data_IF_273268379984
#
_entry.id   IF_273268379984
#
_cell.length_a   1.000
_cell.length_b   1.000
_cell.length_c   1.000
_cell.angle_alpha   90.00
_cell.angle_beta   90.00
_cell.angle_gamma   90.00
#
_symmetry.space_group_name_H-M   'P 1'
#
loop_
_entity.id
_entity.type
_entity.pdbx_description
1 polymer ?
#
# COMPACT_ATOMS: atom_id res chain seq x y z
N UNK A 1 -35.32 -1.89 26.17
CA UNK A 1 -35.25 -0.89 25.21
C UNK A 1 -33.94 0.02 26.08
N UNK A 2 -33.12 -0.02 25.31
CA UNK A 2 -32.37 0.70 24.57
C UNK A 2 -31.05 0.00 24.25
N UNK A 3 -30.70 -0.51 22.69
CA UNK A 3 -29.10 -0.43 22.79
C UNK A 3 -29.05 0.54 21.51
N UNK A 4 -28.57 1.71 22.04
CA UNK A 4 -27.73 2.69 21.18
C UNK A 4 -26.63 2.12 20.68
N UNK A 5 -26.64 1.34 19.48
CA UNK A 5 -25.84 1.14 18.56
C UNK A 5 -25.73 2.17 17.47
N UNK A 6 -25.27 3.40 18.09
CA UNK A 6 -24.36 4.63 17.48
C UNK A 6 -22.99 3.56 17.03
N UNK A 7 -23.65 2.55 15.96
CA UNK A 7 -22.49 2.05 14.82
C UNK A 7 -22.49 3.13 13.92
N UNK A 8 -20.88 3.89 13.76
CA UNK A 8 -20.77 4.80 12.80
C UNK A 8 -20.74 4.23 11.75
N UNK A 9 -21.20 5.17 11.21
CA UNK A 9 -21.31 3.86 9.33
C UNK A 9 -19.58 4.54 8.60
N UNK A 10 -18.94 3.50 8.66
CA UNK A 10 -17.39 3.81 7.98
C UNK A 10 -17.74 4.63 6.58
N UNK A 11 -17.20 6.06 6.38
CA UNK A 11 -17.73 6.44 5.19
C UNK A 11 -16.08 5.93 4.37
N UNK A 12 -16.36 5.36 3.48
CA UNK A 12 -15.43 4.53 2.59
C UNK A 12 -15.07 5.61 1.65
N UNK A 13 -16.28 6.25 1.16
CA UNK A 13 -15.55 7.34 0.41
C UNK A 13 -14.70 8.14 0.41
N UNK A 14 -14.88 8.63 2.07
CA UNK A 14 -14.11 9.57 2.36
C UNK A 14 -12.82 8.89 3.03
N UNK A 15 -12.91 7.89 3.39
CA UNK A 15 -11.37 7.06 3.93
C UNK A 15 -10.38 7.02 2.56
N UNK A 16 -11.13 6.35 1.24
CA UNK A 16 -10.78 6.32 0.05
C UNK A 16 -10.22 7.69 -0.41
N UNK A 17 -10.29 9.07 -0.55
CA UNK A 17 -10.35 10.25 -0.75
C UNK A 17 -9.42 10.74 -0.09
N UNK A 18 -9.24 10.27 1.14
CA UNK A 18 -8.26 10.69 2.15
C UNK A 18 -6.71 9.84 1.67
N UNK A 19 -6.85 8.72 1.72
CA UNK A 19 -5.62 8.07 0.88
C UNK A 19 -5.01 8.69 -0.73
N UNK A 20 -5.74 8.75 -1.55
CA UNK A 20 -4.90 9.08 -2.61
C UNK A 20 -4.87 10.67 -2.44
N UNK A 21 -5.23 11.30 -1.14
CA UNK A 21 -5.09 12.92 -1.05
C UNK A 21 -3.21 12.51 -0.69
N UNK A 22 -3.47 11.80 0.51
CA UNK A 22 -1.56 11.59 0.95
C UNK A 22 -0.82 10.90 -0.34
N UNK A 23 -1.69 9.57 -0.92
CA UNK A 23 -0.93 9.71 -2.37
C UNK A 23 -0.23 10.68 -2.76
N UNK A 24 -1.40 11.56 -3.46
CA UNK A 24 -1.06 12.88 -4.49
C UNK A 24 0.13 13.62 -3.74
N UNK A 25 -0.26 13.97 -2.54
CA UNK A 25 0.51 14.97 -2.17
C UNK A 25 2.26 14.14 -1.43
N UNK A 26 2.51 12.71 -1.53
CA UNK A 26 3.70 12.30 -1.32
C UNK A 26 4.13 12.51 -3.05
N UNK A 27 3.50 11.91 -3.58
CA UNK A 27 4.37 12.37 -5.36
C UNK A 27 4.28 13.39 -5.71
N UNK A 28 3.81 14.20 -5.25
CA UNK A 28 4.32 15.85 -5.64
C UNK A 28 5.76 16.42 -4.45
N UNK A 29 5.28 16.41 -3.39
CA UNK A 29 6.87 16.56 -2.59
C UNK A 29 7.94 15.60 -3.32
N UNK A 30 7.62 14.42 -3.39
CA UNK A 30 8.83 13.58 -4.20
C UNK A 30 9.75 14.52 -5.33
N UNK A 31 8.50 14.23 -6.04
CA UNK A 31 8.93 15.27 -7.44
C UNK A 31 9.63 16.39 -7.47
N UNK A 32 9.30 16.83 -6.30
CA UNK A 32 9.49 18.26 -6.00
C UNK A 32 10.49 18.69 -4.85
N UNK A 33 11.50 18.01 -4.75
CA UNK A 33 12.56 17.81 -3.73
C UNK A 33 13.20 18.78 -3.01
N UNK A 34 13.02 20.05 -3.17
CA UNK A 34 13.28 21.43 -3.02
C UNK A 34 11.84 22.19 -2.04
N UNK A 35 10.11 21.20 -2.31
CA UNK A 35 9.83 21.90 -2.19
C UNK A 35 9.70 21.95 -0.39
N UNK A 36 10.50 21.46 0.09
CA UNK A 36 9.97 21.60 1.80
C UNK A 36 11.87 22.32 2.36
N UNK A 37 11.88 22.76 1.29
CA UNK A 37 13.46 23.43 1.48
C UNK A 37 14.70 22.20 2.17
N UNK A 38 14.95 20.98 1.70
CA UNK A 38 15.32 20.23 1.87
C UNK A 38 15.25 18.69 1.02
N UNK A 39 15.85 18.46 0.19
CA UNK A 39 15.76 17.11 -0.90
C UNK A 39 15.75 16.34 0.24
N UNK A 40 16.06 15.97 1.17
CA UNK A 40 16.13 14.61 2.15
C UNK A 40 14.86 14.82 3.28
N UNK A 41 14.23 16.01 3.44
CA UNK A 41 13.31 16.62 4.40
C UNK A 41 11.71 15.88 3.54
N UNK A 42 12.04 16.29 1.86
CA UNK A 42 10.76 15.96 1.31
C UNK A 42 11.06 14.33 0.67
N UNK A 43 12.10 13.61 0.60
CA UNK A 43 11.73 12.30 0.85
C UNK A 43 11.43 11.46 1.82
N UNK A 44 11.95 11.82 3.33
CA UNK A 44 11.24 11.50 4.61
C UNK A 44 9.73 11.72 4.64
N UNK A 45 9.23 12.71 4.15
CA UNK A 45 8.14 13.15 4.08
C UNK A 45 6.99 12.66 3.08
N UNK A 46 7.30 12.73 1.81
CA UNK A 46 6.82 11.89 1.16
C UNK A 46 6.97 10.13 1.38
N UNK A 47 7.72 9.80 1.88
CA UNK A 47 8.19 8.11 2.06
C UNK A 47 7.05 8.31 2.81
N UNK A 48 6.87 8.81 4.37
CA UNK A 48 5.74 8.68 5.38
C UNK A 48 4.14 8.94 4.36
N UNK A 49 4.07 9.96 3.98
CA UNK A 49 2.43 9.82 3.43
C UNK A 49 2.28 9.20 2.33
N UNK A 50 3.49 8.51 1.20
CA UNK A 50 2.43 7.25 0.46
C UNK A 50 2.45 6.17 1.19
N UNK A 51 3.28 5.65 2.13
CA UNK A 51 2.73 4.00 3.02
C UNK A 51 1.27 4.83 3.76
N UNK A 52 1.55 5.63 4.21
CA UNK A 52 -0.54 5.71 4.98
C UNK A 52 -1.35 5.50 3.80
N UNK A 53 -0.94 6.20 2.79
CA UNK A 53 -1.84 6.20 1.40
C UNK A 53 -2.10 4.99 1.07
N UNK A 54 -1.20 4.50 1.36
CA UNK A 54 -1.09 3.00 0.33
C UNK A 54 -1.66 1.74 1.24
N UNK A 55 -1.52 2.06 2.40
CA UNK A 55 -1.79 1.40 3.73
C UNK A 55 -3.34 1.15 3.99
N UNK A 56 -3.68 2.71 3.91
CA UNK A 56 -4.88 3.40 4.05
C UNK A 56 -6.15 3.04 2.88
N UNK A 57 -5.37 3.00 1.68
CA UNK A 57 -6.40 2.18 0.66
C UNK A 57 -6.39 1.07 0.86
N UNK A 58 -5.31 0.46 0.86
CA UNK A 58 -5.64 -1.34 0.58
C UNK A 58 -6.94 -1.30 1.67
N UNK A 59 -6.53 -0.92 3.31
CA UNK A 59 -7.46 -1.12 4.15
C UNK A 59 -8.97 -0.89 3.69
N UNK A 60 -9.22 0.94 3.33
CA UNK A 60 -10.65 0.81 2.41
C UNK A 60 -11.07 0.48 1.42
N UNK A 61 -10.03 0.07 0.17
CA UNK A 61 -10.72 -1.37 -0.17
C UNK A 61 -11.07 -2.50 -0.20
N UNK A 62 -10.61 -3.00 0.73
CA UNK A 62 -11.22 -4.24 1.59
C UNK A 62 -12.57 -3.99 2.24
N UNK A 63 -12.44 -2.95 2.36
CA UNK A 63 -14.30 -2.65 3.36
C UNK A 63 -15.23 -2.39 1.97
N UNK A 64 -14.79 -2.37 0.96
CA UNK A 64 -15.85 -2.55 -0.05
C UNK A 64 -16.65 -3.68 -0.70
N UNK A 65 -15.82 -4.86 -0.29
CA UNK A 65 -16.15 -5.84 -0.58
C UNK A 65 -16.57 -6.46 0.33
N UNK A 66 -17.81 -7.17 0.53
CA UNK A 66 -18.83 -7.02 1.58
C UNK A 66 -18.18 -8.94 2.04
N UNK A 67 -17.26 -9.61 1.15
CA UNK A 67 -16.58 -10.70 1.65
C UNK A 67 -15.62 -10.32 2.66
N UNK A 68 -15.49 -11.00 4.00
CA UNK A 68 -14.48 -11.03 4.85
C UNK A 68 -13.23 -11.53 4.08
N UNK A 69 -12.17 -10.67 3.86
CA UNK A 69 -11.11 -11.02 3.73
C UNK A 69 -10.88 -10.77 2.26
N UNK A 70 -11.24 -9.24 0.97
CA UNK A 70 -10.59 -9.85 -0.08
C UNK A 70 -9.06 -9.54 -0.71
N UNK A 71 -8.13 -9.45 0.46
CA UNK A 71 -6.88 -9.29 0.23
C UNK A 71 -6.22 -8.30 -0.17
N UNK A 72 -6.76 -6.90 -0.03
CA UNK A 72 -6.77 -5.50 -0.32
C UNK A 72 -6.28 -5.33 1.12
N UNK A 73 -6.39 -5.38 2.20
CA UNK A 73 -5.73 -5.24 2.76
C UNK A 73 -4.42 -5.62 2.98
N UNK A 74 -4.12 -7.08 3.09
CA UNK A 74 -2.90 -7.61 3.46
C UNK A 74 -1.91 -6.79 2.17
N UNK A 75 -2.11 -6.51 1.04
CA UNK A 75 -1.87 -6.41 0.20
C UNK A 75 -0.96 -4.72 0.52
N UNK A 76 -2.04 -3.90 0.74
CA UNK A 76 -1.87 -2.41 1.25
C UNK A 76 -0.75 -2.35 2.33
N UNK A 77 -0.88 -2.80 3.18
CA UNK A 77 -0.06 -3.37 4.74
C UNK A 77 1.14 -3.70 4.38
N UNK A 78 1.26 -5.08 3.59
CA UNK A 78 2.18 -5.40 2.82
C UNK A 78 3.36 -4.24 1.81
N UNK A 79 2.50 -3.60 1.02
CA UNK A 79 3.25 -2.77 0.25
C UNK A 79 3.58 -1.12 1.27
N UNK A 80 2.96 -0.81 2.61
CA UNK A 80 3.13 -0.10 3.31
C UNK A 80 4.76 -0.47 3.91
N UNK A 81 5.02 -2.04 4.62
CA UNK A 81 6.29 -2.10 4.93
C UNK A 81 7.45 -2.20 3.92
N UNK A 82 7.22 -2.24 2.82
CA UNK A 82 8.37 -2.49 1.31
C UNK A 82 8.49 -1.20 1.45
N UNK A 83 7.61 0.14 1.45
CA UNK A 83 8.32 1.09 1.18
C UNK A 83 8.59 1.57 2.42
N UNK A 84 7.98 1.35 3.77
CA UNK A 84 8.91 1.48 5.39
C UNK A 84 10.77 0.56 4.87
N UNK A 85 10.77 -0.30 4.64
CA UNK A 85 12.15 -1.21 3.89
C UNK A 85 12.78 -0.44 3.13
N UNK A 86 11.96 0.49 1.85
CA UNK A 86 13.05 1.03 1.40
C UNK A 86 13.32 2.03 1.49
N UNK A 87 12.81 2.81 2.13
CA UNK A 87 13.22 3.79 3.04
C UNK A 87 14.74 3.82 4.07
N UNK A 88 14.63 2.45 4.97
CA UNK A 88 15.34 2.94 6.05
C UNK A 88 17.01 2.05 5.37
N UNK A 89 16.27 1.27 4.78
CA UNK A 89 17.29 1.04 3.63
C UNK A 89 18.68 1.83 2.59
N UNK A 90 17.81 2.89 2.21
CA UNK A 90 18.37 3.70 1.70
C UNK A 90 18.77 5.16 2.54
N UNK A 91 18.57 5.29 3.54
CA UNK A 91 19.14 6.10 4.29
C UNK A 91 20.13 5.61 5.31
N UNK A 92 19.84 4.25 6.08
CA UNK A 92 20.81 3.71 6.60
C UNK A 92 21.75 2.24 5.93
N UNK A 93 22.42 2.72 5.07
CA UNK A 93 22.82 1.41 4.39
C UNK A 93 24.53 0.54 5.29
N UNK A 94 24.20 0.72 6.66
CA UNK A 94 24.85 -0.02 7.09
C UNK A 94 24.44 -1.72 7.33
N UNK A 95 25.38 -2.87 7.45
CA UNK A 95 25.11 -4.10 7.36
C UNK A 95 24.27 -4.32 8.55
N UNK A 96 25.10 -3.83 9.37
CA UNK A 96 23.93 -4.69 11.08
C UNK A 96 22.76 -3.91 10.89
N UNK A 97 22.31 -3.02 9.97
CA UNK A 97 20.83 -2.30 10.42
C UNK A 97 20.22 -3.63 9.06
N UNK A 98 20.77 -3.44 8.09
CA UNK A 98 20.10 -4.66 7.03
C UNK A 98 19.60 -5.94 7.29
N UNK A 99 20.39 -6.23 8.36
CA UNK A 99 19.91 -7.93 9.45
C UNK A 99 19.05 -7.28 10.34
N UNK A 100 18.73 -6.51 10.71
CA UNK A 100 17.02 -5.85 11.16
C UNK A 100 15.87 -5.63 9.97
N UNK A 101 16.48 -4.96 8.86
CA UNK A 101 16.22 -4.45 7.94
C UNK A 101 15.57 -6.15 6.98
N UNK A 102 16.00 -7.14 7.11
CA UNK A 102 15.29 -8.11 6.51
C UNK A 102 14.44 -8.66 7.35
N UNK A 103 14.03 -8.40 8.03
CA UNK A 103 12.71 -9.13 9.12
C UNK A 103 11.74 -8.03 8.64
N UNK A 104 11.69 -7.16 8.32
CA UNK A 104 10.55 -6.01 7.54
C UNK A 104 10.17 -6.44 6.54
N UNK A 105 11.69 -6.50 5.33
CA UNK A 105 11.17 -7.28 4.08
C UNK A 105 10.54 -8.35 4.21
N UNK A 106 10.79 -9.46 4.85
CA UNK A 106 10.18 -10.31 5.12
C UNK A 106 8.54 -10.45 5.52
N UNK A 107 8.09 -9.77 6.18
CA UNK A 107 6.95 -9.22 6.85
C UNK A 107 6.04 -8.14 5.36
N UNK A 108 6.44 -7.78 4.88
CA UNK A 108 6.04 -7.43 3.14
C UNK A 108 5.81 -7.93 2.51
N UNK A 109 6.76 -8.85 2.06
CA UNK A 109 6.90 -9.92 1.39
C UNK A 109 5.39 -11.30 1.95
N UNK A 110 5.32 -11.54 3.02
CA UNK A 110 4.16 -12.13 3.59
C UNK A 110 3.06 -11.18 3.14
N UNK A 111 2.86 -10.09 3.84
CA UNK A 111 1.21 -9.73 3.32
C UNK A 111 0.86 -9.23 2.18
N UNK A 112 2.12 -8.82 0.99
CA UNK A 112 1.73 -9.52 -0.39
C UNK A 112 1.70 -10.27 -1.05
N UNK A 113 2.00 -11.04 -0.96
CA UNK A 113 2.06 -12.73 -1.17
C UNK A 113 0.26 -13.18 -0.49
N UNK A 114 0.40 -13.06 0.37
CA UNK A 114 -0.89 -13.78 1.17
C UNK A 114 -2.12 -12.52 0.20
N UNK A 115 -1.65 -11.14 0.15
CA UNK A 115 -2.86 -10.53 -0.06
C UNK A 115 -2.80 -10.90 -1.48
N UNK A 116 -2.30 -11.31 -2.37
CA UNK A 116 -1.82 -11.54 -4.08
C UNK A 116 -3.03 -12.42 -4.22
N UNK A 117 -2.64 -13.70 -3.07
CA UNK A 117 -3.30 -15.05 -3.26
C UNK A 117 -4.59 -15.05 -3.07
N UNK A 118 -4.94 -13.92 -1.68
CA UNK A 118 -6.80 -13.98 -1.53
C UNK A 118 -7.20 -13.15 -2.81
N UNK A 119 -6.45 -12.19 -3.04
CA UNK A 119 -7.53 -11.76 -4.60
C UNK A 119 -7.66 -12.74 -5.52
N UNK A 120 -6.43 -13.55 -5.64
CA UNK A 120 -6.85 -14.49 -7.08
C UNK A 120 -7.93 -15.23 -6.91
N UNK A 121 -7.68 -15.91 -5.46
CA UNK A 121 -8.73 -16.97 -4.71
C UNK A 121 -10.22 -16.16 -4.75
N UNK A 122 -10.41 -14.92 -4.52
CA UNK A 122 -11.53 -14.24 -4.55
C UNK A 122 -11.98 -14.09 -6.12
N UNK A 123 -11.42 -13.31 -6.91
CA UNK A 123 -11.90 -13.75 -8.41
C UNK A 123 -12.24 -14.95 -8.74
N UNK A 124 -11.36 -15.72 -8.54
CA UNK A 124 -11.45 -17.26 -9.37
C UNK A 124 -12.82 -18.23 -8.61
N UNK A 125 -13.73 -17.18 -7.89
CA UNK A 125 -14.63 -17.79 -6.63
C UNK A 125 -16.14 -17.11 -7.44
N UNK A 126 -15.65 -15.75 -7.97
CA UNK A 126 -16.85 -14.71 -7.83
C UNK A 126 -17.27 -15.57 -9.38
N UNK A 127 -18.82 -15.88 -9.38
CA UNK A 127 -19.45 -16.52 -10.41
C UNK A 127 -20.41 -14.97 -10.68
N UNK A 128 -20.37 -13.55 -10.59
CA UNK A 128 -20.95 -12.93 -11.32
C UNK A 128 -20.36 -11.76 -12.17
N UNK A 129 -20.81 -11.38 -13.47
CA UNK A 129 -19.82 -10.84 -14.44
C UNK A 129 -19.61 -9.44 -14.13
N UNK A 130 -20.96 -8.55 -12.83
CA UNK A 130 -20.79 -7.42 -12.63
C UNK A 130 -19.97 -6.97 -11.51
N UNK A 131 -19.48 -7.76 -10.69
CA UNK A 131 -18.04 -8.01 -9.52
C UNK A 131 -17.03 -7.75 -10.25
N UNK A 132 -17.06 -9.10 -11.18
CA UNK A 132 -15.49 -9.13 -11.88
C UNK A 132 -15.27 -7.44 -12.67
N UNK A 133 -16.06 -7.21 -13.47
CA UNK A 133 -15.98 -5.82 -14.11
C UNK A 133 -15.58 -4.79 -13.22
N UNK A 134 -16.02 -4.70 -11.96
CA UNK A 134 -15.19 -3.20 -10.97
C UNK A 134 -13.89 -3.71 -9.97
N UNK A 135 -13.89 -5.02 -9.83
CA UNK A 135 -12.85 -5.53 -8.99
C UNK A 135 -11.25 -5.63 -10.20
N UNK A 136 -11.71 -6.05 -10.87
CA UNK A 136 -10.23 -6.56 -11.97
C UNK A 136 -9.75 -5.21 -12.11
N UNK A 137 -10.26 -3.82 -12.40
CA UNK A 137 -9.21 -2.95 -12.97
C UNK A 137 -8.58 -2.48 -11.55
N UNK A 138 -9.01 -2.42 -10.68
CA UNK A 138 -8.01 -2.35 -8.76
C UNK A 138 -7.37 -3.28 -9.05
N UNK A 139 -7.42 -4.54 -9.14
CA UNK A 139 -6.61 -5.61 -9.20
C UNK A 139 -5.57 -5.17 -9.95
N UNK A 140 -6.04 -4.91 -11.65
CA UNK A 140 -4.68 -4.81 -12.26
C UNK A 140 -3.85 -3.54 -11.65
N UNK A 141 -4.65 -2.60 -11.49
CA UNK A 141 -3.99 -1.20 -11.57
C UNK A 141 -2.33 -1.52 -9.93
N UNK A 142 -3.16 -2.48 -8.67
CA UNK A 142 -2.48 -2.82 -8.02
C UNK A 142 -1.30 -3.80 -7.74
N UNK A 143 -1.62 -4.99 -8.50
CA UNK A 143 -0.32 -5.38 -9.26
C UNK A 143 0.77 -4.89 -9.85
N UNK A 144 0.11 -3.68 -10.98
CA UNK A 144 0.69 -2.91 -11.64
C UNK A 144 1.83 -2.16 -10.70
N UNK A 145 1.14 -1.32 -9.82
CA UNK A 145 2.02 -0.71 -8.66
C UNK A 145 3.08 -1.55 -8.59
N UNK A 146 2.54 -2.99 -7.84
CA UNK A 146 3.51 -3.63 -7.17
C UNK A 146 4.62 -3.83 -8.10
N UNK A 147 4.47 -4.12 -9.27
CA UNK A 147 5.12 -4.29 -9.95
C UNK A 147 6.58 -3.40 -10.60
N UNK A 148 5.84 -2.28 -10.69
CA UNK A 148 6.84 -0.72 -10.61
C UNK A 148 7.31 -0.42 -9.38
N UNK A 149 6.58 -0.68 -7.97
CA UNK A 149 7.63 -0.58 -7.21
C UNK A 149 8.85 -1.48 -6.79
N UNK A 150 8.65 -2.94 -7.19
CA UNK A 150 9.66 -3.80 -7.27
C UNK A 150 10.94 -2.65 -8.05
N UNK A 151 10.25 -2.87 -9.75
CA UNK A 151 11.26 -2.74 -10.33
C UNK A 151 12.07 -0.90 -9.98
N UNK A 152 11.42 -0.25 -9.64
CA UNK A 152 12.19 0.87 -8.88
C UNK A 152 13.34 0.94 -8.00
N UNK A 153 12.48 -0.57 -7.17
CA UNK A 153 13.47 -0.78 -5.60
C UNK A 153 14.62 -1.53 -6.77
N UNK A 154 14.40 -2.40 -7.64
CA UNK A 154 15.86 -3.37 -7.97
C UNK A 154 16.75 -1.94 -9.10
N UNK A 155 16.20 -1.14 -9.71
CA UNK A 155 16.75 -0.15 -10.33
C UNK A 155 18.11 0.95 -9.50
N UNK A 156 16.91 0.95 -8.13
CA UNK A 156 17.96 2.22 -7.19
C UNK A 156 19.28 1.00 -6.44
N UNK A 157 18.68 0.04 -6.46
CA UNK A 157 20.05 -0.99 -5.88
C UNK A 157 21.27 -1.56 -6.93
N UNK A 158 20.75 -1.06 -8.15
CA UNK A 158 21.91 -1.64 -9.01
C UNK A 158 21.89 -3.12 -9.43
N UNK A 159 21.06 -3.71 -9.37
CA UNK A 159 20.63 -4.69 -9.11
C UNK A 159 20.20 -5.21 -10.91
N UNK A 160 19.50 -4.16 -11.48
CA UNK A 160 19.46 -4.45 -12.87
C UNK A 160 19.92 -3.27 -13.66
#
# INVERSE_FOLDING_TARGET
MSKNKNKKEDDIPFGIGLSVAFIIIATFVYLQPEYLGSSTVSIIFSSIFITIGVAGLGIELNKLNDKQNSGFENMGIGLGFLMVWAVLHYFFPLVWVNWLLIVVLLFALIFITTGIANLVFTLATLNTKKKLLTELPIVITQIGATIIAIYEILNALELL
#
